data_IF_545124652529
#
_entry.id   IF_545124652529
#
_cell.length_a   1.000
_cell.length_b   1.000
_cell.length_c   1.000
_cell.angle_alpha   90.00
_cell.angle_beta   90.00
_cell.angle_gamma   90.00
#
_symmetry.space_group_name_H-M   'P 1'
#
loop_
_entity.id
_entity.type
_entity.pdbx_description
1 polymer ?
#
# COMPACT_ATOMS: atom_id res chain seq x y z
N UNK A 1 -33.55 22.09 -22.69
CA UNK A 1 -32.25 22.13 -21.81
C UNK A 1 -31.63 20.54 -22.77
N UNK A 2 -30.39 20.99 -23.65
CA UNK A 2 -29.34 20.15 -23.93
C UNK A 2 -28.87 19.39 -22.82
N UNK A 3 -28.84 18.28 -22.92
CA UNK A 3 -28.42 17.58 -21.64
C UNK A 3 -27.04 17.73 -21.15
N UNK A 4 -26.93 18.02 -20.13
CA UNK A 4 -25.35 18.25 -19.64
C UNK A 4 -24.16 17.43 -19.95
N UNK A 5 -23.03 17.68 -20.96
CA UNK A 5 -22.48 16.87 -21.69
C UNK A 5 -21.48 16.16 -20.80
N UNK A 6 -21.60 14.52 -20.33
CA UNK A 6 -20.74 14.43 -19.47
C UNK A 6 -18.97 14.62 -19.48
N UNK A 7 -18.36 15.30 -18.92
CA UNK A 7 -17.22 15.94 -18.98
C UNK A 7 -15.85 14.93 -18.35
N UNK A 8 -16.21 14.01 -17.50
CA UNK A 8 -16.01 12.73 -16.87
C UNK A 8 -15.55 11.98 -18.52
N UNK A 9 -16.41 11.48 -19.20
CA UNK A 9 -16.33 10.98 -20.68
C UNK A 9 -15.84 11.58 -21.40
N UNK A 10 -15.86 12.70 -21.47
CA UNK A 10 -15.05 13.43 -23.01
C UNK A 10 -13.55 13.18 -22.64
N UNK A 11 -13.49 13.50 -21.37
CA UNK A 11 -11.74 13.72 -20.86
C UNK A 11 -11.25 11.95 -21.01
N UNK A 12 -12.24 10.89 -20.81
CA UNK A 12 -12.10 9.52 -20.91
C UNK A 12 -11.66 9.30 -22.24
N UNK A 13 -12.28 10.09 -23.36
CA UNK A 13 -12.10 9.21 -24.75
C UNK A 13 -11.12 10.11 -25.18
N UNK A 14 -10.77 11.35 -24.75
CA UNK A 14 -9.49 12.27 -25.02
C UNK A 14 -8.01 11.89 -24.44
N UNK A 15 -8.27 10.90 -23.40
CA UNK A 15 -6.95 10.44 -22.82
C UNK A 15 -6.79 9.39 -23.34
N UNK A 16 -7.87 8.08 -23.90
CA UNK A 16 -7.30 7.45 -24.61
C UNK A 16 -6.54 7.44 -26.03
N UNK A 17 -6.88 8.61 -26.41
CA UNK A 17 -6.19 8.37 -27.44
C UNK A 17 -4.33 8.73 -27.59
N UNK A 18 -3.73 9.62 -26.47
CA UNK A 18 -2.43 9.68 -25.36
C UNK A 18 -2.05 8.73 -24.82
N UNK A 19 -2.82 8.40 -23.65
CA UNK A 19 -2.51 7.69 -22.80
C UNK A 19 -2.92 6.04 -23.10
N UNK A 20 -2.07 5.35 -22.45
CA UNK A 20 -2.40 3.77 -22.63
C UNK A 20 -3.53 3.32 -22.28
N UNK A 21 -4.90 3.23 -22.14
CA UNK A 21 -6.16 2.88 -21.61
C UNK A 21 -6.69 4.39 -21.11
N UNK A 22 -6.18 5.25 -21.41
CA UNK A 22 -6.29 6.71 -21.07
C UNK A 22 -6.26 7.05 -19.61
N UNK A 23 -5.09 6.27 -18.91
CA UNK A 23 -4.45 6.21 -17.22
C UNK A 23 -2.92 6.04 -17.39
N UNK A 24 -2.35 6.24 -16.64
CA UNK A 24 -1.21 6.40 -15.85
C UNK A 24 -0.88 5.19 -14.77
N UNK A 25 -2.31 4.57 -14.53
CA UNK A 25 -2.37 3.17 -13.48
C UNK A 25 -2.93 2.47 -13.63
N UNK A 26 -3.12 1.15 -14.16
CA UNK A 26 -4.41 0.51 -14.54
C UNK A 26 -5.97 0.43 -14.00
N UNK A 27 -5.86 0.02 -12.63
CA UNK A 27 -6.70 0.38 -11.80
C UNK A 27 -7.73 1.72 -12.08
N UNK A 28 -7.50 2.71 -12.42
CA UNK A 28 -7.72 3.64 -12.62
C UNK A 28 -8.79 3.66 -13.78
N UNK A 29 -8.68 2.95 -14.66
CA UNK A 29 -9.55 2.98 -15.61
C UNK A 29 -10.98 2.38 -16.05
N UNK A 30 -11.22 1.96 -14.36
CA UNK A 30 -12.16 1.42 -14.18
C UNK A 30 -12.67 0.34 -14.68
N UNK A 31 -11.69 -1.07 -15.13
CA UNK A 31 -12.11 -2.05 -15.96
C UNK A 31 -12.64 -3.12 -14.96
N UNK A 32 -12.46 -3.29 -13.66
CA UNK A 32 -12.82 -4.14 -12.76
C UNK A 32 -14.25 -3.98 -12.21
N UNK A 33 -14.94 -2.53 -12.67
CA UNK A 33 -15.95 -2.14 -11.80
C UNK A 33 -17.04 -1.68 -13.25
N UNK A 34 -16.48 -1.62 -14.46
CA UNK A 34 -17.04 -0.84 -15.54
C UNK A 34 -17.11 0.82 -15.35
N UNK A 35 -18.31 1.33 -16.43
CA UNK A 35 -18.24 2.88 -16.45
C UNK A 35 -17.29 3.81 -16.56
N UNK A 36 -17.36 4.75 -16.69
CA UNK A 36 -16.33 6.10 -16.93
C UNK A 36 -15.42 6.61 -15.39
N UNK A 37 -14.40 6.23 -15.43
CA UNK A 37 -13.73 7.02 -14.52
C UNK A 37 -13.71 8.51 -14.32
N UNK A 38 -13.82 8.97 -12.98
CA UNK A 38 -13.84 10.37 -12.69
C UNK A 38 -12.30 10.96 -12.59
N UNK A 39 -12.51 11.94 -13.25
CA UNK A 39 -11.40 12.64 -13.37
C UNK A 39 -11.53 14.06 -12.80
N UNK A 40 -10.70 14.21 -11.90
CA UNK A 40 -10.51 15.15 -10.25
C UNK A 40 -10.05 16.28 -11.07
N UNK A 41 -11.09 17.30 -10.82
CA UNK A 41 -10.70 18.40 -10.34
C UNK A 41 -10.17 19.25 -9.27
N UNK A 42 -10.47 18.97 -8.36
CA UNK A 42 -9.82 19.77 -7.16
C UNK A 42 -10.13 18.39 -5.88
N UNK A 43 -8.88 18.78 -4.99
CA UNK A 43 -9.70 18.01 -3.55
C UNK A 43 -9.32 18.84 -2.31
N UNK A 44 -10.12 18.34 -1.37
CA UNK A 44 -9.41 19.26 -0.12
C UNK A 44 -10.30 18.44 1.27
N UNK A 45 -9.43 18.17 1.93
CA UNK A 45 -9.87 17.43 2.95
C UNK A 45 -10.55 15.62 2.96
N UNK A 46 -11.41 15.72 3.05
CA UNK A 46 -11.70 14.18 3.12
C UNK A 46 -12.51 14.08 1.50
N UNK A 47 -12.42 15.19 0.87
CA UNK A 47 -13.51 15.17 -0.26
C UNK A 47 -12.92 15.84 -1.63
N UNK A 48 -12.93 15.42 -2.65
CA UNK A 48 -12.26 15.47 -4.37
C UNK A 48 -13.94 15.80 -4.88
N UNK A 49 -13.70 16.54 -6.12
CA UNK A 49 -15.15 17.05 -6.89
C UNK A 49 -14.33 16.58 -8.32
N UNK A 50 -15.05 15.76 -9.48
CA UNK A 50 -14.48 15.42 -10.55
C UNK A 50 -14.84 16.25 -11.40
N UNK A 51 -14.55 16.50 -13.02
CA UNK A 51 -14.99 17.23 -13.46
C UNK A 51 -16.38 17.77 -13.91
N UNK A 52 -17.25 17.21 -13.74
CA UNK A 52 -18.78 17.59 -13.76
C UNK A 52 -18.76 18.82 -12.05
N UNK A 53 -18.04 18.43 -11.71
CA UNK A 53 -18.37 19.46 -10.19
C UNK A 53 -19.05 18.36 -8.87
N UNK A 54 -19.06 17.41 -9.34
CA UNK A 54 -19.79 16.41 -8.36
C UNK A 54 -18.77 16.02 -7.39
N UNK A 55 -19.09 16.31 -5.97
CA UNK A 55 -18.37 16.24 -5.02
C UNK A 55 -18.54 14.69 -4.30
N UNK A 56 -17.47 14.53 -3.98
CA UNK A 56 -17.43 12.42 -3.25
C UNK A 56 -16.32 12.99 -2.42
N UNK A 57 -16.89 11.88 -1.04
CA UNK A 57 -15.64 11.42 -0.01
C UNK A 57 -14.94 10.75 -0.38
N UNK A 58 -13.65 10.66 0.02
CA UNK A 58 -12.67 9.66 -0.63
C UNK A 58 -11.90 9.08 -0.05
N UNK A 59 -12.48 7.88 0.12
CA UNK A 59 -11.95 6.57 0.86
C UNK A 59 -10.60 6.15 0.34
N UNK A 60 -10.02 6.56 -1.24
CA UNK A 60 -9.15 5.96 -1.43
C UNK A 60 -7.97 6.71 -1.31
N UNK A 61 -8.00 7.82 -0.70
CA UNK A 61 -7.25 9.36 0.01
C UNK A 61 -5.41 8.78 -1.32
N UNK A 62 -6.07 8.55 -2.52
CA UNK A 62 -4.47 8.71 -3.44
C UNK A 62 -3.53 7.15 -3.39
N UNK A 63 -4.30 6.37 -3.09
CA UNK A 63 -4.18 4.63 -2.37
C UNK A 63 -3.28 4.66 -1.34
N UNK A 64 -3.67 5.72 -0.18
CA UNK A 64 -3.01 5.65 0.87
C UNK A 64 -2.27 6.50 1.56
N UNK A 65 -1.61 7.41 0.41
CA UNK A 65 -0.55 8.64 1.19
C UNK A 65 -1.17 9.62 2.03
N UNK A 66 -2.49 9.81 1.64
CA UNK A 66 -3.54 11.07 2.09
C UNK A 66 -4.08 10.88 3.53
N UNK A 67 -3.25 10.69 4.70
CA UNK A 67 -3.57 10.23 5.95
C UNK A 67 -3.88 11.64 6.63
N UNK A 68 -3.60 13.10 6.09
CA UNK A 68 -3.86 13.88 6.68
C UNK A 68 -4.97 14.63 5.93
N UNK A 69 -5.73 13.78 4.86
CA UNK A 69 -6.60 14.31 3.67
C UNK A 69 -5.76 15.50 3.05
N UNK A 70 -6.67 15.80 1.81
CA UNK A 70 -6.35 16.75 0.85
C UNK A 70 -5.74 18.41 1.24
N UNK A 71 -4.64 18.49 0.86
CA UNK A 71 -4.53 20.10 0.90
C UNK A 71 -4.11 20.30 2.30
N UNK A 72 -3.31 19.34 3.44
CA UNK A 72 -3.45 20.18 4.81
C UNK A 72 -2.25 20.87 4.77
N UNK A 73 -2.56 22.07 5.09
CA UNK A 73 -2.13 23.38 5.38
C UNK A 73 -0.92 23.14 5.77
N UNK A 74 -0.16 23.02 6.74
CA UNK A 74 0.97 22.74 7.15
C UNK A 74 2.18 22.01 6.18
N UNK A 75 1.22 20.94 5.27
CA UNK A 75 2.18 20.53 4.10
C UNK A 75 2.03 21.23 3.00
N UNK A 76 1.37 21.83 2.85
CA UNK A 76 0.84 23.02 1.58
C UNK A 76 2.06 23.63 2.15
N UNK A 77 2.20 24.70 2.86
CA UNK A 77 2.96 25.53 3.34
C UNK A 77 4.68 24.86 3.13
N UNK A 78 4.73 23.91 3.88
CA UNK A 78 6.36 23.08 3.88
C UNK A 78 6.29 23.26 2.26
N UNK A 79 5.62 22.75 1.36
CA UNK A 79 5.71 22.59 0.03
C UNK A 79 5.85 23.62 -0.72
N UNK A 80 5.14 24.87 -0.23
CA UNK A 80 5.34 26.07 -0.97
C UNK A 80 6.58 26.81 -0.69
N UNK A 81 6.96 26.31 0.33
CA UNK A 81 8.48 27.33 0.69
C UNK A 81 9.87 26.54 0.31
N UNK A 82 9.42 25.19 -0.26
CA UNK A 82 10.47 24.51 -1.17
C UNK A 82 10.36 24.52 -1.75
N UNK A 83 9.49 25.03 -2.59
CA UNK A 83 9.52 25.49 -4.53
C UNK A 83 9.72 26.62 -4.50
N UNK A 84 10.14 27.61 -3.86
CA UNK A 84 10.77 28.64 -3.64
C UNK A 84 12.38 28.65 -3.38
N UNK A 85 12.74 27.60 -3.01
CA UNK A 85 14.29 27.09 -2.62
C UNK A 85 14.75 26.30 -3.83
N UNK A 86 13.56 25.66 -4.32
CA UNK A 86 14.09 24.81 -5.66
C UNK A 86 13.90 23.55 -5.70
N UNK A 87 13.61 22.78 -7.18
CA UNK A 87 12.90 21.76 -7.01
C UNK A 87 13.89 20.80 -6.82
N UNK A 88 15.42 20.51 -7.68
CA UNK A 88 16.27 19.38 -7.33
C UNK A 88 17.35 20.05 -7.68
N UNK A 89 18.43 19.47 -7.27
CA UNK A 89 20.04 20.37 -7.05
C UNK A 89 21.20 19.48 -7.68
N UNK A 90 21.07 17.83 -7.61
CA UNK A 90 21.95 17.08 -7.84
C UNK A 90 22.77 16.89 -6.95
N UNK A 91 22.64 17.85 -5.64
CA UNK A 91 23.60 17.60 -4.49
C UNK A 91 22.80 17.12 -3.50
N UNK A 92 23.18 16.49 -2.28
CA UNK A 92 22.72 16.27 -1.16
C UNK A 92 22.07 17.87 -0.45
N UNK A 93 20.90 17.82 0.79
CA UNK A 93 20.43 18.52 1.49
C UNK A 93 20.37 18.31 3.05
N UNK A 94 20.29 19.45 3.63
CA UNK A 94 19.63 19.41 5.10
C UNK A 94 18.38 18.65 4.94
N UNK A 95 17.35 18.62 4.56
CA UNK A 95 16.53 18.32 4.52
C UNK A 95 16.25 16.77 4.61
N UNK A 96 16.80 15.64 3.70
CA UNK A 96 17.15 14.65 2.95
C UNK A 96 17.94 14.05 4.81
N UNK A 97 18.98 14.55 5.03
CA UNK A 97 19.14 14.34 6.79
C UNK A 97 18.10 14.28 8.03
N UNK A 98 17.25 15.40 7.66
CA UNK A 98 16.19 15.42 8.50
C UNK A 98 15.41 14.50 8.75
N UNK A 99 14.67 14.58 7.29
CA UNK A 99 13.98 12.72 6.89
C UNK A 99 14.52 11.47 7.56
N UNK A 100 15.95 11.36 7.11
CA UNK A 100 16.01 9.96 7.48
C UNK A 100 16.19 9.83 9.08
N UNK A 101 16.93 10.84 9.57
CA UNK A 101 16.62 10.78 11.45
C UNK A 101 14.94 10.54 11.58
N UNK A 102 14.31 11.33 11.14
CA UNK A 102 12.72 11.05 11.52
C UNK A 102 12.16 10.31 11.66
N UNK A 103 12.92 9.23 10.24
CA UNK A 103 12.29 8.07 9.81
C UNK A 103 13.03 6.81 10.92
N UNK A 104 13.66 7.10 11.20
CA UNK A 104 14.92 6.11 12.09
C UNK A 104 14.32 5.71 13.82
N UNK A 105 13.91 7.52 14.07
CA UNK A 105 13.71 7.65 15.19
C UNK A 105 12.16 6.79 15.58
N UNK A 106 11.37 7.06 14.58
CA UNK A 106 10.09 6.23 14.17
C UNK A 106 9.94 4.66 14.10
N UNK A 107 10.80 4.54 13.62
CA UNK A 107 11.29 2.95 12.98
C UNK A 107 12.56 1.84 13.78
N UNK A 108 12.45 1.22 14.49
CA UNK A 108 13.58 1.66 15.06
C UNK A 108 14.07 0.41 14.91
N UNK A 109 13.89 -0.89 13.84
CA UNK A 109 14.15 -1.54 13.51
C UNK A 109 15.16 -1.60 12.45
N UNK A 110 15.18 -0.04 11.97
CA UNK A 110 16.29 0.24 10.83
C UNK A 110 17.44 1.59 11.31
N UNK A 111 19.04 1.03 11.39
CA UNK A 111 20.04 1.47 11.42
C UNK A 111 20.43 2.67 10.55
N UNK A 112 19.47 2.80 9.17
CA UNK A 112 20.47 3.42 7.78
C UNK A 112 18.94 3.22 7.38
N UNK A 113 18.68 4.22 6.46
CA UNK A 113 17.97 4.82 5.49
C UNK A 113 18.33 5.28 4.32
N UNK A 114 17.72 4.92 2.78
CA UNK A 114 17.89 5.37 1.15
C UNK A 114 16.61 6.02 0.78
N UNK A 115 16.47 6.89 0.73
CA UNK A 115 15.42 7.48 0.02
C UNK A 115 15.70 7.03 -1.20
N UNK A 116 14.37 6.94 -2.37
CA UNK A 116 13.84 7.06 -3.72
C UNK A 116 12.58 7.67 -3.77
N UNK A 117 12.34 7.21 -5.18
CA UNK A 117 10.81 7.72 -5.65
C UNK A 117 9.35 7.49 -5.71
N UNK A 118 9.70 6.35 -5.52
CA UNK A 118 8.53 4.91 -5.70
C UNK A 118 8.63 3.59 -4.94
N UNK A 119 7.36 3.43 -4.43
CA UNK A 119 7.64 1.88 -3.52
C UNK A 119 8.43 0.08 -4.48
N UNK A 120 8.11 0.28 -5.90
CA UNK A 120 8.85 -0.34 -6.80
C UNK A 120 10.35 0.20 -6.87
N UNK A 121 10.81 1.19 -6.62
CA UNK A 121 12.37 1.64 -6.65
C UNK A 121 12.99 1.15 -5.49
N UNK A 122 11.92 1.10 -3.91
CA UNK A 122 12.22 0.36 -3.14
C UNK A 122 12.64 -0.85 -3.13
N UNK A 123 10.88 -1.44 -3.45
CA UNK A 123 11.22 -2.79 -3.14
C UNK A 123 12.24 -3.33 -3.80
N UNK A 124 12.31 -2.88 -5.22
CA UNK A 124 13.60 -3.63 -6.30
C UNK A 124 14.85 -3.51 -5.46
N UNK A 125 14.92 -2.08 -5.05
CA UNK A 125 16.42 -2.13 -4.54
C UNK A 125 16.63 -2.70 -3.19
N UNK A 126 15.56 -2.98 -2.33
CA UNK A 126 15.61 -4.30 -1.17
C UNK A 126 16.26 -5.47 -1.83
N UNK A 127 15.42 -5.86 -2.84
CA UNK A 127 15.84 -7.33 -3.15
C UNK A 127 17.05 -7.35 -3.81
N UNK A 128 17.86 -6.18 -4.23
CA UNK A 128 18.76 -6.78 -5.10
C UNK A 128 19.90 -6.63 -3.73
N UNK A 129 19.54 -5.56 -2.63
CA UNK A 129 20.71 -5.36 -1.63
C UNK A 129 20.38 -7.07 -0.74
N UNK A 130 19.42 -7.56 -0.91
CA UNK A 130 19.42 -8.92 -0.08
C UNK A 130 20.25 -9.36 -1.00
N UNK A 131 20.40 -9.97 -2.20
CA UNK A 131 20.78 -10.96 -2.97
C UNK A 131 22.56 -10.21 -2.43
N UNK A 132 22.58 -8.91 -2.88
CA UNK A 132 24.21 -8.68 -2.70
C UNK A 132 24.61 -9.19 -1.52
N UNK A 133 23.72 -9.04 -0.11
CA UNK A 133 24.51 -8.98 1.08
C UNK A 133 24.42 -10.36 1.35
N UNK A 134 23.64 -11.25 0.84
CA UNK A 134 23.16 -12.57 0.99
C UNK A 134 24.74 -13.56 -0.04
N UNK A 135 25.11 -12.79 -0.73
CA UNK A 135 25.62 -14.09 -2.01
C UNK A 135 24.39 -14.71 -2.87
N UNK A 136 23.19 -14.81 -2.31
CA UNK A 136 22.18 -15.77 -3.03
C UNK A 136 20.62 -15.01 -3.90
N UNK A 137 20.10 -15.74 -4.81
CA UNK A 137 19.59 -15.61 -5.79
C UNK A 137 18.38 -15.65 -5.74
N UNK A 138 17.70 -16.57 -4.50
CA UNK A 138 16.00 -17.09 -4.37
C UNK A 138 15.47 -16.12 -3.36
N UNK A 139 14.66 -15.56 -4.01
CA UNK A 139 13.43 -14.87 -3.50
C UNK A 139 12.00 -15.05 -2.80
N UNK A 140 11.32 -15.12 -1.99
CA UNK A 140 10.18 -15.62 -1.74
C UNK A 140 9.38 -14.39 -1.32
N UNK A 141 8.79 -14.60 -2.01
CA UNK A 141 7.19 -13.69 -1.68
C UNK A 141 5.72 -14.41 -1.85
N UNK A 142 4.22 -13.82 -1.46
CA UNK A 142 2.91 -14.55 -1.61
C UNK A 142 2.07 -14.19 -2.48
N UNK A 143 0.91 -15.13 -2.63
CA UNK A 143 0.37 -14.67 -3.85
C UNK A 143 -1.14 -13.43 -3.59
N UNK A 144 -1.17 -12.90 -4.20
CA UNK A 144 -1.93 -11.54 -3.46
C UNK A 144 -1.47 -10.53 -3.05
N UNK A 145 -0.04 -10.72 -3.02
CA UNK A 145 0.98 -9.16 -2.66
C UNK A 145 1.32 -8.74 -3.66
N UNK A 146 1.73 -7.39 -3.50
CA UNK A 146 2.12 -6.46 -4.46
C UNK A 146 3.24 -5.82 -4.02
N UNK A 147 4.81 -5.69 -4.45
CA UNK A 147 5.75 -5.26 -3.82
C UNK A 147 6.65 -4.56 -5.39
N UNK A 148 5.32 -3.53 -6.39
CA UNK A 148 6.10 -2.97 -7.25
C UNK A 148 6.09 -3.88 -8.38
N UNK A 149 6.60 -3.46 -9.68
CA UNK A 149 6.56 -3.51 -10.83
C UNK A 149 8.06 -4.16 -11.06
N UNK A 150 9.23 -4.58 -10.66
CA UNK A 150 10.59 -5.05 -11.23
C UNK A 150 9.98 -6.25 -11.32
N UNK A 151 10.50 -7.08 -12.84
CA UNK A 151 10.33 -8.30 -13.45
C UNK A 151 10.40 -9.24 -12.57
N UNK A 152 11.50 -9.38 -11.34
CA UNK A 152 11.58 -10.55 -10.71
C UNK A 152 10.28 -10.98 -9.60
N UNK A 153 9.37 -9.39 -9.66
CA UNK A 153 8.68 -9.46 -8.83
C UNK A 153 7.04 -9.56 -9.61
N UNK A 154 7.20 -9.48 -10.95
CA UNK A 154 6.02 -9.96 -11.79
C UNK A 154 5.58 -11.12 -11.85
N UNK A 155 4.77 -12.24 -10.46
CA UNK A 155 5.11 -13.76 -10.79
C UNK A 155 3.87 -13.94 -10.20
N UNK A 156 3.71 -15.13 -10.45
CA UNK A 156 2.11 -15.85 -9.61
C UNK A 156 3.14 -16.88 -9.42
N UNK A 157 1.83 -17.61 -8.18
CA UNK A 157 1.99 -18.74 -7.96
C UNK A 157 2.19 -20.52 -9.11
N UNK A 158 3.26 -20.96 -9.30
CA UNK A 158 3.54 -22.44 -10.42
C UNK A 158 2.00 -23.28 -10.08
N UNK A 159 1.93 -24.38 -10.46
CA UNK A 159 1.71 -25.59 -10.19
C UNK A 159 2.23 -26.27 -9.27
N UNK A 160 1.50 -26.78 -7.92
CA UNK A 160 1.89 -27.41 -7.10
C UNK A 160 2.64 -26.81 -5.92
N UNK A 161 3.12 -27.76 -4.79
CA UNK A 161 3.60 -26.59 -3.71
C UNK A 161 5.29 -26.36 -3.97
N UNK A 162 5.49 -25.22 -3.29
CA UNK A 162 6.80 -24.72 -3.14
C UNK A 162 7.50 -24.70 -5.12
N UNK A 163 6.42 -24.12 -5.78
CA UNK A 163 7.37 -24.19 -7.04
C UNK A 163 7.46 -22.83 -7.30
N UNK A 164 8.61 -22.80 -8.08
CA UNK A 164 8.75 -21.30 -8.88
C UNK A 164 7.49 -20.88 -9.86
N UNK A 165 7.09 -19.55 -9.94
CA UNK A 165 6.50 -19.24 -10.49
C UNK A 165 6.26 -18.66 -12.20
N UNK A 166 5.38 -18.15 -12.46
CA UNK A 166 5.18 -17.55 -13.83
C UNK A 166 5.15 -16.13 -13.96
N UNK A 167 5.93 -15.86 -14.74
CA UNK A 167 5.43 -14.57 -15.11
C UNK A 167 4.27 -13.68 -15.40
N UNK A 168 3.77 -13.04 -14.93
CA UNK A 168 2.32 -12.13 -14.35
C UNK A 168 2.13 -11.35 -16.21
N UNK A 169 3.39 -11.38 -16.43
CA UNK A 169 3.16 -10.05 -17.42
C UNK A 169 3.87 -10.57 -18.72
N UNK A 170 3.19 -10.02 -19.91
CA UNK A 170 4.00 -10.23 -21.10
C UNK A 170 5.56 -9.35 -21.22
N UNK A 171 6.54 -9.89 -21.81
CA UNK A 171 7.61 -9.37 -21.62
C UNK A 171 8.51 -9.55 -20.75
N UNK A 172 8.39 -10.29 -19.58
CA UNK A 172 8.98 -10.57 -18.23
C UNK A 172 9.89 -11.48 -18.98
N UNK A 173 10.86 -12.28 -18.73
CA UNK A 173 11.47 -13.02 -19.51
C UNK A 173 11.51 -14.63 -18.54
N UNK A 174 11.09 -15.33 -18.20
CA UNK A 174 11.26 -16.89 -17.70
C UNK A 174 12.57 -16.84 -16.54
N UNK A 175 13.86 -16.33 -17.35
CA UNK A 175 15.12 -16.56 -16.60
C UNK A 175 15.11 -15.85 -15.31
N UNK A 176 14.37 -13.98 -15.04
CA UNK A 176 14.34 -13.60 -14.88
C UNK A 176 13.58 -14.13 -13.41
N UNK A 177 12.33 -14.74 -13.62
CA UNK A 177 11.69 -14.73 -12.58
C UNK A 177 11.80 -16.39 -12.55
N UNK A 178 12.64 -17.13 -12.76
CA UNK A 178 13.48 -18.74 -12.45
C UNK A 178 13.58 -18.58 -10.76
N UNK A 179 14.03 -17.42 -10.33
CA UNK A 179 14.72 -17.46 -8.83
C UNK A 179 13.77 -17.01 -7.89
N UNK A 180 12.37 -16.52 -8.23
CA UNK A 180 10.95 -16.06 -7.39
C UNK A 180 10.15 -17.60 -7.24
N UNK A 181 10.03 -17.68 -5.69
CA UNK A 181 8.85 -18.66 -5.43
C UNK A 181 8.05 -17.61 -4.90
N UNK A 182 6.61 -18.69 -5.37
CA UNK A 182 5.27 -17.64 -4.79
C UNK A 182 4.64 -18.78 -4.12
N UNK A 183 4.28 -18.14 -2.53
CA UNK A 183 3.53 -19.09 -1.67
C UNK A 183 2.16 -18.32 -1.75
N UNK A 184 1.39 -19.59 -0.89
CA UNK A 184 -0.22 -19.30 -0.25
C UNK A 184 0.64 -18.56 0.98
N UNK A 185 -0.56 -17.14 0.81
CA UNK A 185 -0.70 -16.26 2.23
C UNK A 185 -0.85 -16.89 3.56
N UNK A 186 -0.80 -17.15 4.44
CA UNK A 186 -1.29 -17.66 5.54
C UNK A 186 -0.66 -19.32 5.58
N UNK A 187 -0.06 -19.64 4.95
CA UNK A 187 0.06 -21.34 4.80
C UNK A 187 1.76 -21.38 5.10
N UNK A 188 1.23 -21.79 6.57
CA UNK A 188 3.08 -22.48 7.64
C UNK A 188 3.06 -23.41 6.73
N UNK A 189 2.28 -24.59 6.11
CA UNK A 189 3.02 -26.12 5.68
C UNK A 189 3.62 -25.40 4.22
N UNK A 190 3.23 -24.87 3.69
CA UNK A 190 3.86 -24.40 2.44
C UNK A 190 5.53 -23.69 2.64
N UNK A 191 5.27 -22.65 3.61
CA UNK A 191 6.71 -22.04 3.93
C UNK A 191 7.74 -22.79 4.64
N UNK A 192 6.98 -23.86 5.50
CA UNK A 192 8.32 -25.00 5.89
C UNK A 192 8.97 -25.56 4.87
N UNK A 193 8.16 -25.81 4.23
CA UNK A 193 8.56 -26.99 2.81
C UNK A 193 9.52 -26.23 1.80
N UNK A 194 9.17 -25.02 1.68
CA UNK A 194 10.10 -23.69 1.05
C UNK A 194 11.43 -23.46 1.32
N UNK A 195 11.37 -23.55 2.49
CA UNK A 195 12.75 -23.55 3.57
C UNK A 195 13.42 -24.54 3.49
N UNK A 196 12.52 -25.55 3.60
CA UNK A 196 13.41 -26.97 3.72
C UNK A 196 13.97 -27.41 2.65
N UNK A 197 13.48 -27.09 1.27
CA UNK A 197 13.81 -27.50 -0.38
C UNK A 197 15.00 -26.34 -0.48
N UNK A 198 14.97 -25.01 -0.13
CA UNK A 198 15.42 -23.83 -0.72
C UNK A 198 16.06 -23.07 -0.19
N UNK A 199 15.87 -22.93 1.52
CA UNK A 199 15.97 -22.28 2.08
C UNK A 199 17.84 -21.75 2.25
N UNK A 200 18.50 -23.00 1.85
CA UNK A 200 20.44 -22.37 2.00
C UNK A 200 20.58 -21.37 0.69
N UNK A 201 19.66 -21.10 -0.28
CA UNK A 201 19.73 -20.27 -1.50
C UNK A 201 18.97 -19.41 -1.32
N UNK A 202 18.13 -19.16 -0.59
CA UNK A 202 17.38 -18.06 -0.62
C UNK A 202 18.03 -16.71 0.18
N UNK A 203 17.86 -15.41 -0.41
CA UNK A 203 18.26 -14.57 -0.55
C UNK A 203 17.49 -13.85 0.51
N UNK A 204 15.71 -13.73 0.25
CA UNK A 204 14.98 -12.94 1.53
C UNK A 204 13.91 -13.37 1.26
N UNK A 205 13.14 -13.36 2.05
CA UNK A 205 11.43 -13.69 2.08
C UNK A 205 11.04 -12.06 2.26
N UNK A 206 9.98 -11.69 1.10
CA UNK A 206 9.14 -10.47 1.40
C UNK A 206 7.73 -10.08 1.42
N UNK A 207 7.54 -9.65 2.04
CA UNK A 207 6.02 -9.57 2.77
C UNK A 207 5.35 -8.56 3.22
N UNK A 208 4.07 -8.13 2.68
CA UNK A 208 3.12 -7.05 3.16
C UNK A 208 2.37 -7.93 4.37
N UNK A 209 2.92 -7.07 5.34
CA UNK A 209 1.98 -7.71 6.73
C UNK A 209 0.47 -7.65 7.01
N UNK A 210 0.19 -6.57 6.10
CA UNK A 210 -1.62 -6.17 6.18
C UNK A 210 -1.80 -6.39 4.54
N UNK A 211 -2.07 -7.16 3.45
CA UNK A 211 -1.85 -7.26 2.30
C UNK A 211 -3.06 -6.34 1.91
N UNK A 212 -2.94 -4.95 1.55
CA UNK A 212 -3.37 -4.47 1.28
C UNK A 212 -4.29 -4.59 -0.82
N UNK A 213 -3.30 -5.19 -1.34
CA UNK A 213 -3.40 -6.06 -2.59
C UNK A 213 -4.38 -6.91 -2.87
N UNK A 214 -4.54 -7.17 -2.02
CA UNK A 214 -6.01 -8.34 -1.73
C UNK A 214 -7.34 -7.91 -0.46
N UNK A 215 -7.06 -6.72 -0.66
CA UNK A 215 -8.31 -5.93 0.17
C UNK A 215 -7.35 -5.52 1.50
N UNK A 216 -7.88 -6.70 2.60
CA UNK A 216 -7.35 -6.17 3.93
C UNK A 216 -7.23 -7.87 4.54
N UNK A 217 -6.00 -8.34 4.35
CA UNK A 217 -5.32 -9.63 4.58
C UNK A 217 -4.70 -9.44 5.34
N UNK A 218 -4.58 -9.96 7.02
CA UNK A 218 -3.52 -10.04 8.03
C UNK A 218 -2.63 -11.43 7.84
N UNK A 219 -1.62 -11.29 7.63
CA UNK A 219 -0.90 -12.10 8.09
C UNK A 219 -0.90 -12.94 9.74
N UNK A 220 -1.44 -13.94 10.12
CA UNK A 220 -1.49 -14.70 10.90
C UNK A 220 -0.65 -14.21 12.11
N UNK A 221 -0.55 -14.52 13.52
CA UNK A 221 0.63 -14.19 14.65
C UNK A 221 1.40 -14.91 14.39
N UNK A 222 0.74 -16.66 14.28
CA UNK A 222 1.93 -17.79 14.22
C UNK A 222 2.42 -17.88 13.10
N UNK A 223 2.02 -17.24 11.43
CA UNK A 223 2.69 -17.46 10.51
C UNK A 223 3.66 -16.12 10.09
N UNK A 224 3.20 -14.77 10.60
CA UNK A 224 4.84 -14.18 11.16
C UNK A 224 5.99 -14.10 11.54
N UNK A 225 5.35 -15.40 12.88
CA UNK A 225 6.65 -15.64 13.93
C UNK A 225 7.18 -16.22 12.92
N UNK A 226 6.63 -17.28 12.39
CA UNK A 226 7.46 -18.26 11.55
C UNK A 226 7.91 -18.31 10.21
N UNK A 227 7.38 -17.05 9.60
CA UNK A 227 8.34 -16.53 8.42
C UNK A 227 10.42 -15.41 9.35
N UNK A 228 9.79 -15.00 10.53
CA UNK A 228 10.97 -14.70 10.89
C UNK A 228 11.62 -15.27 11.47
N UNK A 229 11.10 -16.34 12.40
CA UNK A 229 12.14 -17.72 12.38
C UNK A 229 12.88 -18.43 11.46
N UNK A 230 12.28 -18.90 10.48
CA UNK A 230 12.98 -19.46 8.96
C UNK A 230 14.02 -18.49 8.86
N UNK A 231 13.75 -17.19 8.47
CA UNK A 231 14.54 -16.54 7.69
C UNK A 231 15.40 -16.50 8.61
N UNK A 232 15.90 -15.92 9.99
CA UNK A 232 17.01 -16.13 10.77
C UNK A 232 17.70 -17.80 10.78
N UNK A 233 16.81 -19.01 10.76
CA UNK A 233 17.17 -19.47 10.82
C UNK A 233 18.26 -20.31 9.50
N UNK A 234 17.83 -19.75 8.53
CA UNK A 234 18.56 -20.05 7.33
C UNK A 234 19.51 -18.93 6.78
N UNK A 235 19.73 -18.02 7.41
CA UNK A 235 20.53 -16.89 6.93
C UNK A 235 19.87 -15.98 5.80
N UNK A 236 18.31 -16.08 5.57
CA UNK A 236 17.75 -15.03 4.64
C UNK A 236 17.28 -14.20 4.97
N UNK A 237 17.41 -12.77 4.33
CA UNK A 237 16.60 -11.62 4.79
C UNK A 237 15.57 -11.66 5.05
N UNK A 238 14.69 -11.19 5.86
CA UNK A 238 13.22 -10.98 5.99
C UNK A 238 13.03 -9.55 5.77
N UNK A 239 12.62 -9.29 4.84
CA UNK A 239 12.01 -8.00 3.72
C UNK A 239 10.52 -7.73 4.36
N UNK A 240 10.44 -6.80 5.26
CA UNK A 240 9.05 -6.16 5.11
C UNK A 240 8.23 -4.66 4.93
N UNK A 241 7.41 -4.87 3.61
CA UNK A 241 7.22 -4.21 2.87
C UNK A 241 5.81 -3.32 3.63
N UNK A 242 6.39 -2.24 4.01
CA UNK A 242 5.22 -1.28 4.37
C UNK A 242 5.12 -0.01 3.82
N UNK A 243 5.43 -0.51 2.51
CA UNK A 243 4.73 0.71 1.61
C UNK A 243 3.27 1.26 1.33
N UNK A 244 2.31 0.18 1.55
CA UNK A 244 0.90 0.50 2.30
C UNK A 244 0.78 0.71 3.71
N UNK A 245 1.36 0.16 4.47
CA UNK A 245 1.02 0.00 5.91
C UNK A 245 1.90 1.13 6.77
N UNK A 246 2.67 1.53 6.61
CA UNK A 246 3.90 2.54 7.08
C UNK A 246 3.31 3.86 7.48
N UNK A 247 3.35 4.01 8.69
CA UNK A 247 2.52 5.34 9.55
C UNK A 247 0.85 5.41 8.59
N UNK A 248 0.68 3.85 8.17
CA UNK A 248 -0.87 4.19 8.12
C UNK A 248 -1.54 3.25 9.08
N UNK A 249 -0.96 2.14 9.47
CA UNK A 249 -1.58 1.50 10.51
C UNK A 249 -1.35 2.01 11.92
N UNK A 250 -0.15 2.69 12.01
CA UNK A 250 0.34 3.33 13.00
C UNK A 250 1.41 3.68 12.90
N UNK A 251 2.06 4.44 14.14
CA UNK A 251 3.20 5.52 14.13
C UNK A 251 4.41 4.92 14.39
N UNK A 252 4.59 3.36 14.83
CA UNK A 252 5.45 2.24 14.20
C UNK A 252 4.98 1.05 13.52
N UNK A 253 4.61 1.89 12.68
CA UNK A 253 4.03 0.89 10.85
C UNK A 253 3.51 -0.72 11.84
N UNK A 254 3.52 -1.59 10.58
CA UNK A 254 2.61 -2.72 10.76
C UNK A 254 3.93 -3.49 11.72
N UNK A 255 5.25 -3.29 11.51
CA UNK A 255 5.92 -4.00 12.86
C UNK A 255 5.47 -3.85 14.44
N UNK A 256 5.52 -2.77 14.39
CA UNK A 256 4.87 -2.40 15.40
C UNK A 256 3.54 -2.80 16.44
N UNK A 257 2.48 -3.12 15.54
CA UNK A 257 1.81 -4.12 15.68
C UNK A 257 1.72 -5.46 15.77
N UNK A 258 2.84 -5.98 15.03
CA UNK A 258 3.31 -7.55 15.48
C UNK A 258 4.37 -7.67 16.75
N UNK A 259 4.75 -7.02 16.88
CA UNK A 259 5.98 -6.42 17.74
C UNK A 259 5.14 -6.76 19.29
N UNK A 260 3.50 -6.34 19.52
CA UNK A 260 2.98 -6.59 20.65
C UNK A 260 2.49 -7.94 20.90
N UNK A 261 2.39 -8.81 19.79
CA UNK A 261 2.05 -10.54 20.28
C UNK A 261 3.86 -11.51 19.71
N UNK A 262 4.92 -10.65 18.76
CA UNK A 262 5.57 -11.45 19.13
C UNK A 262 7.40 -10.90 19.55
N UNK A 263 7.49 -11.30 20.82
CA UNK A 263 8.53 -10.36 21.33
C UNK A 263 9.84 -10.32 20.41
N UNK A 264 10.75 -9.19 20.41
CA UNK A 264 11.44 -9.08 19.88
C UNK A 264 11.25 -9.07 18.46
N UNK A 265 10.20 -8.85 17.80
CA UNK A 265 9.79 -9.15 16.31
C UNK A 265 10.47 -7.88 15.75
N UNK A 266 11.64 -8.04 14.57
CA UNK A 266 11.99 -7.37 14.03
C UNK A 266 12.32 -7.56 12.55
N UNK A 267 12.48 -6.84 11.62
CA UNK A 267 12.10 -7.21 9.81
C UNK A 267 13.92 -6.79 9.72
N UNK A 268 14.54 -7.28 8.82
CA UNK A 268 16.24 -7.13 8.24
C UNK A 268 16.03 -5.86 7.50
N UNK A 269 15.18 -5.88 6.55
CA UNK A 269 14.86 -4.92 5.62
C UNK A 269 13.62 -4.09 5.73
N UNK A 270 12.94 -3.03 5.85
CA UNK A 270 11.47 -2.67 5.79
C UNK A 270 11.93 -1.32 4.57
N UNK A 271 10.40 -1.67 3.56
CA UNK A 271 10.33 -0.66 2.72
C UNK A 271 9.42 0.49 2.70
N UNK A 272 9.47 1.89 2.43
CA UNK A 272 8.46 2.55 3.14
C UNK A 272 8.10 3.13 1.50
N UNK A 273 6.63 3.94 1.90
CA UNK A 273 6.37 4.88 0.71
C UNK A 273 5.09 5.54 0.69
N UNK A 274 4.17 5.83 -0.10
CA UNK A 274 2.99 6.53 0.41
C UNK A 274 2.91 7.58 1.40
N UNK A 275 2.68 7.02 2.85
CA UNK A 275 2.58 8.06 3.49
C UNK A 275 3.78 8.83 3.81
N UNK A 276 4.85 8.48 3.61
CA UNK A 276 5.96 9.16 3.89
C UNK A 276 6.45 10.19 3.00
N UNK A 277 5.86 10.11 2.02
CA UNK A 277 5.93 11.22 0.33
C UNK A 277 4.53 12.24 1.21
N UNK A 278 3.90 11.97 2.03
CA UNK A 278 2.81 12.93 2.04
C UNK A 278 2.05 13.11 0.85
N UNK A 279 1.73 12.76 -0.79
CA UNK A 279 1.43 13.13 -1.78
C UNK A 279 2.73 12.76 -2.64
N UNK A 280 3.60 13.30 -2.21
CA UNK A 280 4.64 13.74 -3.15
C UNK A 280 5.46 12.05 -3.79
N UNK A 281 6.16 12.28 -4.91
CA UNK A 281 6.79 11.03 -5.51
C UNK A 281 7.97 10.98 -3.89
N UNK A 282 7.76 9.85 -3.79
CA UNK A 282 9.06 9.64 -2.07
C UNK A 282 8.57 8.52 -1.18
N UNK A 283 9.78 7.60 -1.52
CA UNK A 283 10.13 6.31 -1.10
C UNK A 283 10.87 6.12 -0.34
N UNK A 284 11.10 4.96 0.02
CA UNK A 284 12.63 4.60 1.35
C UNK A 284 12.67 2.91 1.67
N UNK A 285 13.98 2.54 1.57
CA UNK A 285 14.77 1.18 2.14
C UNK A 285 15.11 1.24 3.32
N UNK A 286 15.28 1.27 4.12
CA UNK A 286 16.21 0.76 5.25
C UNK A 286 16.10 -0.52 6.07
N UNK A 287 17.48 -0.37 7.19
CA UNK A 287 17.54 -2.37 7.55
C UNK A 287 18.31 -1.98 8.56
N UNK A 288 19.34 -3.31 8.85
CA UNK A 288 20.72 -2.68 9.66
C UNK A 288 21.46 -2.08 9.21
N UNK A 289 22.67 -1.75 9.77
CA UNK A 289 23.54 -1.15 9.74
C UNK A 289 24.69 -2.27 8.61
N UNK A 290 24.56 -3.34 9.16
CA UNK A 290 25.67 -3.90 8.07
C UNK A 290 24.70 -4.72 7.24
N UNK A 291 23.35 -4.59 6.72
CA UNK A 291 23.12 -5.08 5.42
C UNK A 291 23.04 -3.72 4.95
N UNK A 292 22.75 -2.43 5.11
CA UNK A 292 22.81 -1.25 4.28
C UNK A 292 24.42 -0.93 4.02
N UNK A 293 25.20 -1.14 4.72
CA UNK A 293 26.43 -0.74 3.71
C UNK A 293 27.01 -1.38 2.57
N UNK A 294 26.18 -2.60 2.23
CA UNK A 294 26.50 -3.18 1.30
C UNK A 294 25.86 -2.72 -0.08
N UNK A 295 25.48 -1.13 0.55
CA UNK A 295 24.82 -0.36 -0.73
C UNK A 295 26.26 0.74 -1.44
N UNK A 296 26.70 0.82 -2.55
CA UNK A 296 26.88 2.07 -2.73
C UNK A 296 26.95 3.48 -2.33
N UNK A 297 28.09 4.47 -1.98
CA UNK A 297 29.48 4.25 -2.49
C UNK A 297 30.09 2.78 -1.54
N UNK A 298 29.37 2.58 -0.32
CA UNK A 298 30.11 1.91 0.59
C UNK A 298 30.54 0.38 0.44
N UNK A 299 29.36 -0.50 -0.54
CA UNK A 299 29.42 -1.76 -0.78
C UNK A 299 29.26 -1.49 -2.23
N UNK A 300 29.46 -3.17 -2.62
CA UNK A 300 29.19 -2.90 -4.00
C UNK A 300 27.88 -2.74 -4.92
N UNK A 301 26.84 -2.91 -4.01
CA UNK A 301 25.51 -3.53 -4.59
C UNK A 301 25.20 -2.05 -5.23
N UNK A 302 24.82 -1.65 -6.07
CA UNK A 302 24.68 -0.22 -7.01
C UNK A 302 22.50 0.24 -6.67
N UNK A 303 22.75 1.70 -6.46
CA UNK A 303 21.52 1.80 -6.46
C UNK A 303 21.62 3.37 -6.79
N UNK A 304 20.61 4.13 -7.59
CA UNK A 304 20.94 5.77 -7.50
C UNK A 304 19.38 6.04 -8.06
N UNK A 305 19.11 7.52 -8.03
CA UNK A 305 17.87 7.87 -8.40
C UNK A 305 18.25 9.56 -8.50
N UNK A 306 17.94 10.26 -9.29
CA UNK A 306 18.31 11.68 -9.95
C UNK A 306 17.54 12.57 -8.93
N UNK A 307 16.25 12.42 -8.60
CA UNK A 307 15.44 12.56 -7.81
C UNK A 307 14.97 12.51 -6.28
N UNK A 308 16.02 11.23 -6.20
CA UNK A 308 15.98 10.45 -4.85
C UNK A 308 16.48 11.73 -3.59
N UNK A 309 15.28 12.30 -2.78
CA UNK A 309 15.71 12.88 -1.52
C UNK A 309 15.39 14.51 -2.09
N UNK A 310 14.72 14.81 -3.08
CA UNK A 310 14.43 15.85 -4.20
C UNK A 310 13.83 16.80 -2.82
N UNK A 311 13.55 18.28 -2.47
CA UNK A 311 13.90 18.89 -1.27
C UNK A 311 11.93 19.30 -1.34
N UNK A 312 11.33 19.24 -2.58
CA UNK A 312 9.88 19.18 -2.62
C UNK A 312 9.53 17.96 -1.45
N UNK A 313 9.68 17.01 -1.83
CA UNK A 313 9.36 15.26 -1.44
C UNK A 313 9.51 15.53 -0.52
N UNK A 314 11.08 15.57 0.47
CA UNK A 314 11.21 16.18 1.31
C UNK A 314 10.54 16.68 2.59
N UNK A 315 10.04 17.90 2.12
CA UNK A 315 9.23 18.82 2.94
C UNK A 315 8.20 18.54 3.03
N UNK A 316 7.35 18.04 1.92
CA UNK A 316 6.25 16.84 2.25
C UNK A 316 6.19 15.97 3.04
N UNK A 317 6.88 14.99 3.22
CA UNK A 317 7.34 13.95 3.94
C UNK A 317 6.98 14.31 5.25
N UNK A 318 8.43 15.06 5.50
CA UNK A 318 8.54 15.65 7.25
C UNK A 318 7.29 16.63 7.65
N UNK A 319 6.67 17.26 7.11
CA UNK A 319 5.80 18.22 6.90
C UNK A 319 4.59 16.78 7.40
N UNK A 320 4.69 16.07 6.82
CA UNK A 320 3.65 14.81 6.72
C UNK A 320 3.44 14.01 8.41
N UNK A 321 4.76 13.86 8.21
CA UNK A 321 5.63 13.06 9.80
C UNK A 321 5.25 13.87 10.76
N UNK A 322 5.53 15.01 11.20
CA UNK A 322 5.31 15.86 11.75
C UNK A 322 4.22 16.14 12.67
N UNK A 323 2.89 15.82 11.73
CA UNK A 323 1.27 16.21 12.20
C UNK A 323 1.10 14.73 12.59
N UNK A 324 1.70 13.47 11.79
CA UNK A 324 1.06 12.35 12.54
C UNK A 324 1.66 11.93 13.83
N UNK A 325 3.08 12.34 13.67
CA UNK A 325 3.50 11.90 15.45
C UNK A 325 2.87 12.73 16.37
N UNK A 326 1.43 13.98 16.52
CA UNK A 326 0.93 14.59 17.60
C UNK A 326 -0.09 13.29 18.18
N UNK A 327 0.36 13.82 19.50
CA UNK A 327 -0.01 12.82 20.45
C UNK A 327 -1.84 12.72 19.95
N UNK A 328 -2.19 11.68 20.53
CA UNK A 328 -3.91 11.32 19.90
C UNK A 328 -4.24 11.63 18.49
N UNK A 329 -3.32 11.16 17.47
CA UNK A 329 -2.95 11.46 16.62
C UNK A 329 -4.16 9.62 15.65
N UNK A 330 -3.33 8.75 16.38
CA UNK A 330 -3.81 7.70 16.16
C UNK A 330 -4.81 6.45 16.63
N UNK A 331 -5.01 7.02 17.80
CA UNK A 331 -6.18 6.86 18.57
C UNK A 331 -7.27 7.36 17.76
N UNK A 332 -7.53 9.21 17.58
CA UNK A 332 -8.73 9.39 16.60
C UNK A 332 -8.79 8.56 15.17
N UNK A 333 -7.72 8.64 14.49
CA UNK A 333 -7.82 8.29 13.18
C UNK A 333 -8.28 6.92 13.20
N UNK A 334 -7.77 5.83 13.99
CA UNK A 334 -8.57 4.37 14.47
C UNK A 334 -9.96 4.64 14.62
N UNK A 335 -10.20 5.14 15.72
CA UNK A 335 -11.85 5.21 15.82
C UNK A 335 -12.55 5.46 15.24
N UNK A 336 -12.21 6.45 14.77
CA UNK A 336 -13.18 6.63 12.92
C UNK A 336 -13.13 5.50 12.14
N UNK A 337 -12.14 5.00 11.85
CA UNK A 337 -11.89 3.72 11.29
C UNK A 337 -12.78 2.92 11.96
N UNK A 338 -13.01 2.38 12.80
CA UNK A 338 -13.72 1.29 13.99
C UNK A 338 -14.85 1.87 13.46
N UNK A 339 -15.54 2.96 13.98
CA UNK A 339 -16.96 3.74 13.44
C UNK A 339 -17.42 3.17 11.90
N UNK A 340 -16.83 3.51 10.94
CA UNK A 340 -17.00 3.65 9.73
C UNK A 340 -17.38 1.78 9.66
N UNK A 341 -16.68 1.12 10.12
CA UNK A 341 -16.40 -0.52 9.59
C UNK A 341 -17.79 -1.32 10.37
N UNK A 342 -17.66 -0.88 11.64
CA UNK A 342 -19.22 -1.71 12.44
C UNK A 342 -20.29 -0.59 11.53
N UNK A 343 -20.81 0.66 11.58
CA UNK A 343 -21.72 1.62 10.47
C UNK A 343 -22.11 0.18 9.36
N UNK A 344 -20.60 -0.13 8.76
CA UNK A 344 -20.94 -0.72 7.54
C UNK A 344 -21.37 -2.36 7.80
N UNK A 345 -21.09 -2.97 8.65
CA UNK A 345 -21.60 -4.21 8.91
C UNK A 345 -22.67 -4.23 9.59
N UNK A 346 -23.30 -3.29 10.73
CA UNK A 346 -24.39 -3.20 10.94
C UNK A 346 -25.75 -3.00 9.91
N UNK A 347 -25.00 -2.14 9.16
CA UNK A 347 -26.04 -2.04 7.86
C UNK A 347 -26.49 -3.06 6.85
N UNK A 348 -25.03 -4.06 6.84
CA UNK A 348 -25.14 -5.33 5.88
C UNK A 348 -25.74 -6.24 6.81
N UNK A 349 -25.65 -6.50 8.05
CA UNK A 349 -26.40 -7.54 8.89
C UNK A 349 -27.61 -7.05 8.68
N UNK A 350 -28.27 -5.73 9.29
CA UNK A 350 -30.00 -5.64 9.03
C UNK A 350 -30.40 -6.29 7.29
N UNK A 351 -29.52 -6.28 6.18
CA UNK A 351 -30.03 -6.20 5.26
C UNK A 351 -30.02 -7.65 4.75
N UNK A 352 -29.45 -8.88 5.54
CA UNK A 352 -29.07 -10.12 5.48
C UNK A 352 -28.05 -10.27 4.84
N UNK A 353 -26.83 -9.55 4.54
CA UNK A 353 -26.33 -9.46 3.52
C UNK A 353 -24.73 -10.05 4.14
N UNK A 354 -24.23 -11.22 3.38
CA UNK A 354 -22.95 -11.47 4.21
C UNK A 354 -21.94 -10.60 3.95
N UNK A 355 -20.99 -10.32 4.83
CA UNK A 355 -20.56 -8.68 5.14
C UNK A 355 -19.38 -9.42 6.43
N UNK A 356 -17.81 -8.83 5.93
CA UNK A 356 -17.28 -9.11 7.19
C UNK A 356 -16.20 -7.76 6.80
N UNK A 357 -15.19 -7.01 8.11
CA UNK A 357 -14.73 -6.21 7.79
C UNK A 357 -13.55 -6.30 8.96
N UNK A 358 -12.49 -5.61 8.54
CA UNK A 358 -11.14 -5.49 9.60
C UNK A 358 -10.56 -4.19 9.28
N UNK A 359 -10.07 -3.68 10.02
CA UNK A 359 -9.25 -2.34 10.00
C UNK A 359 -8.09 -2.28 10.84
N UNK A 360 -7.21 -1.51 10.57
CA UNK A 360 -6.07 -1.28 11.53
C UNK A 360 -5.45 0.16 11.51
N UNK A 361 -5.57 1.17 12.66
CA UNK A 361 -5.25 2.67 12.61
C UNK A 361 -6.02 3.05 11.32
N UNK A 362 -5.29 3.75 10.62
CA UNK A 362 -6.32 4.64 9.12
C UNK A 362 -6.49 3.59 7.81
N UNK A 363 -6.35 2.24 7.40
CA UNK A 363 -6.22 1.65 6.65
C UNK A 363 -7.50 0.36 6.98
N UNK A 364 -8.40 -0.30 6.42
CA UNK A 364 -9.88 -0.76 6.14
C UNK A 364 -9.96 -2.07 5.17
N UNK A 365 -10.39 -3.10 5.37
CA UNK A 365 -10.94 -3.75 3.97
C UNK A 365 -12.37 -4.30 4.83
N UNK A 366 -13.34 -4.34 3.71
CA UNK A 366 -14.71 -4.98 3.80
C UNK A 366 -14.66 -6.00 2.50
N UNK A 367 -15.78 -7.01 2.69
CA UNK A 367 -15.73 -8.52 2.04
C UNK A 367 -16.83 -8.67 2.08
N UNK A 368 -17.75 -9.35 0.88
CA UNK A 368 -18.71 -9.79 0.51
C UNK A 368 -19.23 -11.09 1.01
N UNK A 369 -18.37 -11.81 2.31
CA UNK A 369 -18.65 -12.95 2.98
C UNK A 369 -18.79 -13.07 4.42
N UNK A 370 -19.93 -13.86 4.80
CA UNK A 370 -19.35 -14.15 6.60
C UNK A 370 -18.33 -13.90 7.19
N UNK A 371 -16.82 -14.69 6.86
CA UNK A 371 -15.63 -14.55 7.45
C UNK A 371 -14.81 -13.55 6.58
N UNK A 372 -13.64 -13.17 7.67
CA UNK A 372 -13.03 -13.03 6.38
C UNK A 372 -11.79 -13.90 5.88
N UNK A 373 -12.00 -13.81 4.72
CA UNK A 373 -10.44 -14.26 3.87
C UNK A 373 -9.55 -14.83 4.93
N UNK A 374 -8.60 -15.52 4.40
CA UNK A 374 -7.11 -15.57 5.16
C UNK A 374 -6.36 -15.45 3.78
N UNK A 375 -6.40 -15.56 2.77
CA UNK A 375 -5.69 -15.76 1.94
C UNK A 375 -6.02 -15.48 0.29
N UNK A 376 -5.47 -15.03 -0.73
CA UNK A 376 -5.72 -14.48 -2.25
C UNK A 376 -7.32 -15.19 -2.88
N UNK A 377 -6.66 -16.96 -3.09
CA UNK A 377 -7.22 -17.49 -2.70
C UNK A 377 -9.31 -17.46 -2.79
N UNK A 378 -9.26 -17.35 -1.58
CA UNK A 378 -10.56 -16.97 -1.10
C UNK A 378 -11.19 -15.46 -1.52
N UNK A 379 -10.26 -14.42 -1.32
CA UNK A 379 -10.55 -12.79 -2.04
C UNK A 379 -11.51 -13.27 -3.36
N UNK A 380 -10.28 -14.04 -4.41
CA UNK A 380 -10.71 -14.56 -5.61
C UNK A 380 -12.21 -14.90 -5.95
N UNK A 381 -12.77 -15.59 -4.79
CA UNK A 381 -14.10 -16.29 -4.69
C UNK A 381 -15.32 -15.07 -4.55
N UNK A 382 -14.78 -13.96 -4.52
CA UNK A 382 -15.93 -12.94 -4.09
C UNK A 382 -16.69 -12.23 -5.41
N UNK A 383 -18.39 -12.53 -5.29
CA UNK A 383 -18.94 -12.10 -6.35
C UNK A 383 -19.15 -10.80 -6.63
N UNK A 384 -18.29 -10.32 -8.05
CA UNK A 384 -17.91 -9.32 -8.75
C UNK A 384 -19.62 -8.39 -9.30
N UNK A 385 -20.20 -9.32 -9.27
CA UNK A 385 -21.60 -8.32 -9.80
C UNK A 385 -22.24 -7.95 -8.69
N UNK A 386 -22.22 -8.40 -7.27
CA UNK A 386 -22.74 -7.97 -6.18
C UNK A 386 -21.50 -6.54 -5.99
N UNK A 387 -20.61 -6.72 -5.49
CA UNK A 387 -19.37 -6.00 -5.43
C UNK A 387 -19.87 -4.53 -6.69
N UNK A 388 -19.81 -5.01 -8.01
CA UNK A 388 -20.13 -3.77 -8.77
C UNK A 388 -21.42 -2.76 -8.67
N UNK A 389 -22.63 -3.77 -7.98
CA UNK A 389 -23.31 -2.98 -7.47
C UNK A 389 -23.48 -2.10 -6.43
N UNK A 390 -22.76 -2.77 -5.22
CA UNK A 390 -21.72 -1.77 -4.40
C UNK A 390 -21.39 -0.59 -4.42
N UNK A 391 -20.15 -0.70 -5.29
CA UNK A 391 -19.36 -0.18 -5.41
C UNK A 391 -20.14 1.08 -6.42
N UNK A 392 -21.06 1.23 -7.56
CA UNK A 392 -21.80 2.05 -8.42
C UNK A 392 -22.75 2.53 -7.44
N UNK A 393 -23.42 1.77 -6.80
CA UNK A 393 -24.29 2.65 -5.70
C UNK A 393 -23.66 3.37 -4.73
N UNK A 394 -22.68 3.19 -4.23
CA UNK A 394 -21.71 4.45 -2.88
C UNK A 394 -21.42 5.44 -4.20
N UNK A 395 -20.96 4.89 -5.47
CA UNK A 395 -20.52 6.15 -6.17
C UNK A 395 -21.61 7.14 -6.71
N UNK A 396 -22.76 6.89 -7.18
CA UNK A 396 -23.55 7.63 -7.60
C UNK A 396 -23.74 8.18 -6.27
N UNK A 397 -24.08 7.86 -5.56
CA UNK A 397 -24.29 8.70 -3.59
C UNK A 397 -23.18 9.76 -3.22
N UNK A 398 -21.65 9.73 -4.17
CA UNK A 398 -21.02 10.43 -3.54
C UNK A 398 -19.63 10.08 -2.65
N UNK A 399 -19.93 8.57 -2.69
CA UNK A 399 -18.55 7.97 -1.86
C UNK A 399 -18.01 7.07 -2.59
N UNK A 400 -16.61 7.65 -2.53
CA UNK A 400 -15.61 6.84 -3.27
C UNK A 400 -14.91 5.55 -2.65
N UNK A 401 -14.87 4.71 -3.01
CA UNK A 401 -14.64 3.27 -2.46
C UNK A 401 -13.63 3.11 -3.69
N UNK A 402 -12.65 1.96 -3.31
CA UNK A 402 -11.56 1.72 -4.50
C UNK A 402 -12.41 0.80 -5.96
N UNK A 403 -12.31 1.43 -7.06
CA UNK A 403 -12.92 0.66 -8.03
C UNK A 403 -12.34 -0.94 -8.57
N UNK A 404 -12.30 -1.37 -7.35
CA UNK A 404 -11.67 -3.01 -7.65
C UNK A 404 -12.08 -3.56 -6.21
N UNK A 405 -12.34 -4.69 -6.14
CA UNK A 405 -12.35 -5.86 -5.13
C UNK A 405 -11.32 -6.05 -4.12
N UNK A 406 -9.95 -5.62 -4.94
CA UNK A 406 -8.74 -6.43 -4.18
C UNK A 406 -7.99 -5.13 -3.34
N UNK A 407 -8.27 -4.24 -3.70
CA UNK A 407 -8.16 -2.91 -2.75
C UNK A 407 -8.82 -2.70 -1.52
N UNK A 408 -7.81 -2.31 -0.80
CA UNK A 408 -8.10 -1.83 0.52
C UNK A 408 -8.56 0.03 0.93
N UNK A 409 -9.26 0.40 1.40
CA UNK A 409 -9.78 1.56 2.00
C UNK A 409 -9.08 2.12 2.98
N UNK A 410 -9.35 3.29 3.11
CA UNK A 410 -8.06 4.31 3.20
C UNK A 410 -8.65 5.60 4.25
N UNK A 411 -9.13 6.00 5.62
CA UNK A 411 -9.63 6.99 5.85
C UNK A 411 -8.47 7.84 6.49
N UNK A 412 -8.73 8.79 6.43
CA UNK A 412 -7.87 10.26 7.04
C UNK A 412 -7.92 11.16 8.02
N UNK A 413 -7.15 11.56 8.67
CA UNK A 413 -7.67 12.49 9.76
C UNK A 413 -9.18 13.95 9.39
N UNK A 414 -8.77 14.32 7.99
CA UNK A 414 -10.03 14.90 7.84
C UNK A 414 -11.65 14.18 7.68
N UNK A 415 -11.65 13.37 7.95
CA UNK A 415 -12.87 12.37 7.38
C UNK A 415 -13.78 13.22 8.94
N UNK A 416 -14.90 13.33 9.02
CA UNK A 416 -15.54 13.92 9.83
C UNK A 416 -16.76 13.18 10.38
N UNK A 417 -17.36 13.09 11.42
CA UNK A 417 -18.61 12.02 12.02
C UNK A 417 -19.81 12.43 10.97
N UNK A 418 -19.89 13.39 10.48
CA UNK A 418 -20.86 13.23 9.27
C UNK A 418 -20.72 12.96 8.12
N UNK A 419 -19.47 12.82 7.74
CA UNK A 419 -18.95 12.13 6.68
C UNK A 419 -19.57 10.10 6.92
N UNK A 420 -18.71 10.00 7.84
CA UNK A 420 -18.67 8.35 8.33
C UNK A 420 -20.69 8.37 8.12
N UNK A 421 -21.38 9.24 9.18
CA UNK A 421 -23.30 8.86 8.86
C UNK A 421 -23.58 9.38 7.68
N UNK A 422 -22.87 9.81 6.65
CA UNK A 422 -23.29 9.62 5.61
C UNK A 422 -23.23 8.52 4.49
N UNK A 423 -22.21 7.93 4.92
CA UNK A 423 -21.57 7.02 3.92
C UNK A 423 -22.29 5.69 4.38
N UNK A 424 -22.50 5.47 6.04
CA UNK A 424 -23.14 4.56 6.34
C UNK A 424 -24.73 4.39 6.07
N UNK A 425 -25.25 5.61 6.10
CA UNK A 425 -26.65 5.84 5.14
C UNK A 425 -27.14 5.75 4.02
N UNK A 426 -26.11 5.71 3.11
CA UNK A 426 -26.02 5.58 1.69
C UNK A 426 -25.66 3.74 1.73
N UNK A 427 -24.77 3.08 2.73
CA UNK A 427 -24.53 1.90 2.17
C UNK A 427 -26.00 1.41 2.37
N UNK A 428 -26.96 1.84 3.63
CA UNK A 428 -28.30 0.87 3.92
C UNK A 428 -28.93 0.83 3.20
N UNK A 429 -29.05 2.06 2.22
CA UNK A 429 -30.57 1.90 0.97
C UNK A 429 -29.31 0.73 -0.05
N UNK A 430 -27.98 0.61 -0.51
CA UNK A 430 -27.39 -0.20 -1.29
C UNK A 430 -27.50 -2.23 -0.81
N UNK A 431 -27.19 -2.00 0.38
CA UNK A 431 -27.49 -2.97 1.13
C UNK A 431 -28.70 -3.93 0.67
N UNK A 432 -29.42 -3.02 0.93
CA UNK A 432 -31.24 -3.42 0.45
C UNK A 432 -31.47 -3.92 -1.43
N UNK A 433 -30.51 -3.50 -1.98
CA UNK A 433 -30.66 -4.18 -3.62
C UNK A 433 -29.41 -4.82 -3.59
N UNK A 434 -28.83 -5.85 -2.80
CA UNK A 434 -27.95 -6.39 -3.11
C UNK A 434 -28.49 -8.02 -2.42
#
# INVERSE_FOLDING_TARGET
MTPATDRNLQLFERARQVIPGGVNSPVRAFKAVGGTPRFVSRAQGAYFWDANGKQYIDYIGSWGPMILGHGHPAVVEAVQKACLEGFSFGAPTEREVELAEEILSLVPSMDMVRLVSSGTEAGMSAIRLARGATGRNKILKFEGCYHGHADALLVKAGSGLATFGHATSAGVPAEVVQHTLVLEYNDVAQLEEAFTLHGKDMACLIIEPIAGNMNFVRASIPFMQRCRELCTQYGALFIFDEVMTGFRVGLRCAQGVYAKSIPGFEPDITVLGKVIGGGMPLAAFGGKRAVMEQLAPLGPVYQAGTLSGNPVATACGLATLREIKKPGFYEALGAKTQTLMAGLKGAADKAGVPFSVDSEGGMFGFFLFDTLPQNYAKVMTTDNQRFNTLFHGMLDRGVYFAPALYEAGFMSAAHTDADLQATVHSAVEIFNLL
#
